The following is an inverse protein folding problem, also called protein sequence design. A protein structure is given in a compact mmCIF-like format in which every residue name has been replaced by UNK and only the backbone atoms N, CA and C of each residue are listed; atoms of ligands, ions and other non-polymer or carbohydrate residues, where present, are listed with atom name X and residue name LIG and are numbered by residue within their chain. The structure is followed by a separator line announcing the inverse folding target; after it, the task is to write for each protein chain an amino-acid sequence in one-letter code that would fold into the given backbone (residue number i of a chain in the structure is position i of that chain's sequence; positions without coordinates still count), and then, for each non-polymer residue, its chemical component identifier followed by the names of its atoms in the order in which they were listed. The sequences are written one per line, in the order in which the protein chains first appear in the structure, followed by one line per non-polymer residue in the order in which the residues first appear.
data_IF_687633318974
#
_entry.id   IF_687633318974
#
_cell.length_a   1.000
_cell.length_b   1.000
_cell.length_c   1.000
_cell.angle_alpha   90.00
_cell.angle_beta   90.00
_cell.angle_gamma   90.00
#
_symmetry.space_group_name_H-M   'P 1'
#
loop_
_entity.id
_entity.type
_entity.pdbx_description
1 polymer ?
#
# COMPACT_ATOMS: atom_id res chain seq x y z
N UNK A 1 -10.66 12.56 4.70
CA UNK A 1 -9.48 11.85 5.52
C UNK A 1 -8.52 12.84 5.48
N UNK A 2 -7.62 12.74 6.59
CA UNK A 2 -6.41 13.47 6.60
C UNK A 2 -4.76 12.64 6.38
N UNK A 3 -4.56 12.74 5.82
CA UNK A 3 -3.22 11.77 5.98
C UNK A 3 -1.73 12.28 6.27
N UNK A 4 -2.33 13.15 6.49
CA UNK A 4 -1.05 14.29 6.95
C UNK A 4 -0.10 13.89 7.87
N UNK A 5 -0.49 12.75 8.45
CA UNK A 5 0.75 11.76 9.85
C UNK A 5 0.41 10.46 8.97
N UNK A 6 0.28 10.37 7.79
CA UNK A 6 0.65 9.37 7.47
C UNK A 6 2.46 8.95 7.56
N UNK A 7 2.73 7.81 7.79
CA UNK A 7 4.08 7.56 7.73
C UNK A 7 4.36 6.27 6.45
N UNK A 8 5.06 6.84 5.37
CA UNK A 8 5.00 6.28 4.22
C UNK A 8 6.08 5.26 4.40
N UNK A 9 6.24 4.28 3.91
CA UNK A 9 7.61 3.33 4.07
C UNK A 9 7.29 2.42 2.40
N UNK A 10 8.12 2.26 1.96
CA UNK A 10 8.16 1.51 0.72
C UNK A 10 8.03 0.21 0.62
N UNK A 11 6.97 -0.57 0.24
CA UNK A 11 6.63 -1.90 0.04
C UNK A 11 7.90 -2.62 -1.49
N UNK A 12 8.07 -3.81 -0.56
CA UNK A 12 8.46 -4.80 -1.50
C UNK A 12 7.01 -5.78 -2.14
N UNK A 13 6.20 -5.81 -2.11
CA UNK A 13 5.33 -6.04 -2.74
C UNK A 13 5.09 -6.13 -4.68
N UNK A 14 5.88 -5.44 -4.98
CA UNK A 14 6.18 -5.51 -6.82
C UNK A 14 7.56 -5.87 -6.56
N UNK A 15 8.32 -7.04 -6.10
CA UNK A 15 8.88 -7.06 -6.78
C UNK A 15 9.77 -7.88 -8.15
N UNK A 16 10.66 -7.36 -8.30
CA UNK A 16 11.25 -7.91 -9.49
C UNK A 16 10.48 -6.79 -10.63
N UNK A 17 10.10 -5.32 -10.34
CA UNK A 17 9.71 -4.38 -11.12
C UNK A 17 10.31 -3.08 -10.28
N UNK A 18 11.83 -3.07 -10.55
CA UNK A 18 12.16 -1.08 -10.12
C UNK A 18 11.53 -0.11 -10.39
N UNK A 19 10.78 0.08 -11.35
CA UNK A 19 10.02 1.24 -11.32
C UNK A 19 8.82 1.14 -11.08
N UNK A 20 7.57 0.09 -10.35
CA UNK A 20 6.41 -0.02 -9.24
C UNK A 20 6.66 0.21 -7.82
N UNK A 21 6.82 1.43 -7.58
CA UNK A 21 7.25 1.59 -5.92
C UNK A 21 6.09 1.99 -5.72
N UNK A 22 5.98 0.79 -4.27
CA UNK A 22 4.32 1.11 -3.84
C UNK A 22 4.92 1.92 -2.42
N UNK A 23 3.95 2.81 -1.82
CA UNK A 23 4.31 3.10 -0.34
C UNK A 23 3.07 2.86 0.03
N UNK A 24 3.38 2.31 1.55
CA UNK A 24 2.18 1.87 2.42
C UNK A 24 2.32 2.94 3.61
N UNK A 25 1.06 3.35 4.45
CA UNK A 25 1.16 3.87 5.31
C UNK A 25 0.63 2.79 6.52
N UNK A 26 1.08 2.65 7.73
CA UNK A 26 0.08 1.35 8.44
C UNK A 26 -0.25 2.59 9.62
N UNK A 27 0.44 3.45 10.16
CA UNK A 27 0.39 4.12 11.02
C UNK A 27 -1.00 4.53 11.48
N UNK A 28 -2.01 4.92 10.79
CA UNK A 28 -2.98 5.48 11.01
C UNK A 28 -4.10 4.23 11.55
N UNK A 29 -5.07 5.39 12.83
CA UNK A 29 -6.01 4.42 13.05
C UNK A 29 -7.01 3.37 11.89
N UNK A 30 -7.48 2.04 12.26
CA UNK A 30 -8.48 1.90 11.24
C UNK A 30 -8.50 1.81 9.88
N UNK A 31 -6.73 2.22 9.31
CA UNK A 31 -6.94 1.99 7.90
C UNK A 31 -5.63 1.80 7.63
N UNK A 32 -5.29 1.06 6.37
CA UNK A 32 -3.84 1.36 6.20
C UNK A 32 -4.37 2.03 4.35
N UNK A 33 -3.24 3.01 4.26
CA UNK A 33 -3.08 3.79 3.12
C UNK A 33 -2.04 3.16 1.97
N UNK A 34 -2.38 3.54 0.81
CA UNK A 34 -1.33 3.37 -0.11
C UNK A 34 -1.35 4.01 -0.98
N UNK A 35 0.45 4.67 -1.80
CA UNK A 35 0.61 5.59 -2.89
C UNK A 35 1.45 4.89 -3.58
N UNK A 36 1.37 5.20 -4.91
CA UNK A 36 2.52 4.96 -5.85
C UNK A 36 3.56 6.49 -5.38
N UNK A 37 4.64 6.13 -5.02
CA UNK A 37 5.68 6.70 -4.77
C UNK A 37 6.59 7.67 -5.98
N UNK A 38 5.85 7.29 -7.05
CA UNK A 38 6.14 8.36 -8.12
C UNK A 38 5.10 9.53 -8.38
N UNK A 39 4.30 9.15 -7.94
CA UNK A 39 3.33 10.01 -7.78
C UNK A 39 2.34 10.56 -6.52
N UNK A 40 3.11 11.22 -5.68
CA UNK A 40 2.68 11.24 -4.62
C UNK A 40 1.58 12.05 -4.39
N UNK A 41 1.16 12.72 -5.16
CA UNK A 41 0.06 13.93 -5.71
C UNK A 41 -1.26 13.16 -5.68
N UNK A 42 -1.00 12.14 -6.04
CA UNK A 42 -2.33 11.13 -7.00
C UNK A 42 -3.00 10.89 -5.31
N UNK A 43 -4.24 10.72 -5.76
CA UNK A 43 -5.00 10.18 -4.24
C UNK A 43 -4.30 9.16 -3.98
N UNK A 44 -4.51 8.84 -2.71
CA UNK A 44 -4.43 7.41 -2.15
C UNK A 44 -5.37 6.33 -1.91
N UNK A 45 -4.84 4.93 -2.31
CA UNK A 45 -5.71 3.73 -1.45
C UNK A 45 -6.32 3.53 -0.39
N UNK A 46 -7.22 3.20 0.13
CA UNK A 46 -7.27 3.39 1.55
C UNK A 46 -8.19 1.89 1.65
N UNK A 47 -7.64 1.42 2.40
CA UNK A 47 -7.78 -0.23 2.74
C UNK A 47 -8.32 -0.16 4.66
N UNK A 48 -9.18 -1.16 4.69
CA UNK A 48 -9.39 -2.07 6.38
C UNK A 48 -8.16 -2.90 6.75
N UNK A 49 -7.88 -2.92 7.49
CA UNK A 49 -6.78 -3.86 7.85
C UNK A 49 -6.87 -5.48 7.23
N UNK A 50 -8.22 -5.89 7.42
CA UNK A 50 -8.62 -6.91 7.30
C UNK A 50 -8.34 -7.34 5.65
N UNK A 51 -8.81 -5.75 4.96
CA UNK A 51 -8.77 -5.80 3.32
C UNK A 51 -7.22 -6.04 3.31
N UNK A 52 -6.36 -5.42 4.00
CA UNK A 52 -5.15 -4.78 3.44
C UNK A 52 -4.38 -7.03 3.56
N UNK A 53 -5.02 -7.29 4.46
CA UNK A 53 -4.12 -8.57 4.87
C UNK A 53 -4.68 -10.19 3.81
N UNK A 54 -5.82 -9.30 3.42
CA UNK A 54 -6.28 -10.50 2.40
C UNK A 54 -5.82 -10.30 1.19
N UNK A 55 -5.45 -8.67 0.75
CA UNK A 55 -4.48 -8.51 -0.44
C UNK A 55 -3.42 -9.11 -0.67
N UNK A 56 -2.65 -8.34 0.59
CA UNK A 56 -1.27 -9.50 0.73
C UNK A 56 -1.07 -10.75 0.62
N UNK A 57 -1.84 -11.37 1.35
CA UNK A 57 -2.32 -13.22 1.26
C UNK A 57 -2.31 -13.59 -0.23
N UNK A 58 -3.54 -12.72 -0.84
CA UNK A 58 -3.65 -13.45 -2.50
C UNK A 58 -2.49 -13.44 -2.83
N UNK A 59 -1.68 -11.85 -2.93
CA UNK A 59 -0.11 -11.98 -3.12
C UNK A 59 0.96 -12.96 -3.62
N UNK A 60 0.78 -13.34 -1.99
CA UNK A 60 1.98 -14.21 -1.60
C UNK A 60 1.53 -15.43 -2.24
N UNK A 61 0.08 -15.64 -2.79
CA UNK A 61 -0.21 -17.01 -2.87
C UNK A 61 -0.21 -17.09 -4.71
N UNK A 62 0.51 -15.80 -4.85
CA UNK A 62 0.19 -16.00 -6.22
C UNK A 62 -1.26 -16.05 -7.21
N UNK A 63 -1.89 -15.42 -6.99
CA UNK A 63 -3.29 -15.53 -7.23
C UNK A 63 -3.30 -14.33 -8.27
N UNK A 64 -2.52 -13.21 -8.13
CA UNK A 64 -2.44 -12.44 -9.72
C UNK A 64 -1.45 -12.76 -10.42
N UNK A 65 -1.31 -13.64 -10.63
CA UNK A 65 -0.33 -14.25 -11.94
C UNK A 65 -1.37 -13.51 -13.51
#
# INVERSE_FOLDING_TARGET
MDLSSAEWHKSTLSQGDNNNCVEVARNLPGIVAIRDSKAPNEPSLIFTPSEWSAFVNSIRNGQFD
#
